data_IF_958777436634
#
_entry.id   IF_958777436634
#
_cell.length_a   1.000
_cell.length_b   1.000
_cell.length_c   1.000
_cell.angle_alpha   90.00
_cell.angle_beta   90.00
_cell.angle_gamma   90.00
#
_symmetry.space_group_name_H-M   'P 1'
#
loop_
_entity.id
_entity.type
_entity.pdbx_description
1 polymer ?
#
# COMPACT_ATOMS: atom_id res chain seq x y z
N UNK A 1 -16.20 5.42 -21.78
CA UNK A 1 -15.19 5.94 -20.82
C UNK A 1 -14.06 4.46 -20.39
N UNK A 2 -13.40 5.12 -21.09
CA UNK A 2 -12.19 3.55 -21.25
C UNK A 2 -11.25 3.95 -20.16
N UNK A 3 -11.45 3.58 -18.85
CA UNK A 3 -10.08 3.67 -17.65
C UNK A 3 -8.69 3.12 -18.10
N UNK A 4 -8.11 4.47 -18.49
CA UNK A 4 -6.74 4.19 -18.99
C UNK A 4 -6.41 3.53 -17.85
N UNK A 5 -5.90 1.98 -18.41
CA UNK A 5 -4.80 1.23 -17.19
C UNK A 5 -4.09 2.16 -16.67
N UNK A 6 -4.34 2.94 -15.66
CA UNK A 6 -2.66 3.54 -15.33
C UNK A 6 -1.52 2.51 -15.31
N UNK A 7 -0.28 2.76 -16.11
CA UNK A 7 0.79 2.17 -16.19
C UNK A 7 1.41 1.91 -14.43
N UNK A 8 1.23 1.01 -14.07
CA UNK A 8 1.45 0.77 -12.52
C UNK A 8 3.03 1.20 -12.66
N UNK A 9 3.37 2.37 -11.95
CA UNK A 9 4.97 2.45 -11.42
C UNK A 9 6.18 1.85 -10.32
N UNK A 10 5.11 1.49 -9.59
CA UNK A 10 5.57 0.88 -8.45
C UNK A 10 4.62 0.02 -7.72
N UNK A 11 4.59 -1.38 -6.89
CA UNK A 11 4.09 -2.19 -6.30
C UNK A 11 4.01 -2.21 -4.98
N UNK A 12 3.93 -1.68 -3.55
CA UNK A 12 4.30 -1.94 -2.28
C UNK A 12 3.22 -2.96 -1.67
N UNK A 13 4.18 -4.18 -1.05
CA UNK A 13 3.14 -4.86 0.02
C UNK A 13 3.36 -4.28 1.40
N UNK A 14 2.20 -3.93 2.05
CA UNK A 14 2.53 -3.81 3.32
C UNK A 14 1.98 -4.46 4.57
N UNK A 15 2.31 -5.09 5.42
CA UNK A 15 2.54 -5.49 6.25
C UNK A 15 1.44 -4.69 7.55
N UNK A 16 0.35 -5.22 8.02
CA UNK A 16 -0.29 -4.06 8.94
C UNK A 16 -0.46 -5.48 10.13
N UNK A 17 -0.17 -5.37 11.40
CA UNK A 17 -0.60 -6.03 12.87
C UNK A 17 -2.02 -5.37 13.01
N UNK A 18 -3.15 -5.98 13.46
CA UNK A 18 -4.04 -5.36 14.49
C UNK A 18 -3.41 -5.19 15.86
N UNK A 19 -3.49 -4.71 16.35
CA UNK A 19 -3.83 -4.32 18.46
C UNK A 19 -4.30 -5.41 18.97
N UNK A 20 -5.56 -5.57 18.69
CA UNK A 20 -6.24 -6.51 19.14
C UNK A 20 -6.82 -8.36 19.22
N UNK A 21 -6.71 -8.26 17.99
CA UNK A 21 -6.63 -9.99 17.61
C UNK A 21 -4.86 -10.20 17.31
N UNK A 22 -3.75 -9.61 16.99
CA UNK A 22 -2.36 -9.53 16.75
C UNK A 22 -2.58 -10.19 15.38
N UNK A 23 -3.57 -10.23 14.55
CA UNK A 23 -3.90 -11.16 12.89
C UNK A 23 -2.61 -9.79 12.34
N UNK A 24 -1.66 -10.48 11.17
CA UNK A 24 -1.48 -9.67 10.66
C UNK A 24 -1.91 -9.92 9.16
N UNK A 25 -2.37 -9.17 8.84
CA UNK A 25 -2.77 -8.68 6.86
C UNK A 25 -2.13 -7.88 5.88
N UNK A 26 -2.15 -8.46 4.93
CA UNK A 26 -1.49 -8.05 3.72
C UNK A 26 -2.52 -7.18 3.10
N UNK A 27 -1.84 -6.20 2.60
CA UNK A 27 -2.10 -5.31 1.56
C UNK A 27 -1.53 -4.38 0.57
N UNK A 28 -1.31 -4.65 -0.52
CA UNK A 28 -1.11 -4.38 -2.02
C UNK A 28 -1.41 -2.74 -2.01
N UNK A 29 -0.75 -1.98 -2.62
CA UNK A 29 -0.52 -0.39 -2.72
C UNK A 29 0.13 -0.42 -4.17
N UNK A 30 -0.69 0.00 -5.30
CA UNK A 30 -0.25 0.09 -6.78
C UNK A 30 -0.03 1.95 -6.82
N UNK A 31 1.24 1.84 -7.24
CA UNK A 31 1.62 3.70 -7.29
C UNK A 31 1.18 3.73 -8.36
N UNK A 32 0.45 4.59 -9.49
CA UNK A 32 0.28 4.89 -10.55
C UNK A 32 1.36 5.50 -10.85
N UNK A 33 1.82 5.32 -12.52
CA UNK A 33 2.89 6.74 -13.19
C UNK A 33 2.39 7.67 -13.18
N UNK A 34 2.29 8.08 -11.91
CA UNK A 34 1.98 9.85 -11.95
C UNK A 34 3.31 10.55 -11.67
N UNK A 35 3.27 11.70 -11.51
CA UNK A 35 4.56 12.73 -11.07
C UNK A 35 4.74 13.04 -9.41
N UNK A 36 3.49 12.76 -9.34
CA UNK A 36 3.43 12.54 -8.00
C UNK A 36 2.87 11.50 -6.83
N UNK A 37 3.57 10.37 -7.56
CA UNK A 37 3.09 8.93 -7.10
C UNK A 37 4.65 8.50 -6.95
N UNK A 38 4.41 7.80 -5.33
CA UNK A 38 5.47 7.54 -4.61
C UNK A 38 6.42 5.96 -5.64
N UNK A 39 8.13 6.31 -5.55
CA UNK A 39 8.58 5.55 -6.34
C UNK A 39 9.26 4.56 -5.33
N UNK A 40 9.42 4.68 -4.21
CA UNK A 40 10.02 3.59 -3.87
C UNK A 40 9.67 3.79 -1.75
N UNK A 41 10.00 2.91 -1.41
CA UNK A 41 9.21 2.76 0.30
C UNK A 41 9.57 4.14 0.99
N UNK A 42 10.32 4.57 0.81
CA UNK A 42 10.67 5.72 1.48
C UNK A 42 9.61 6.93 1.50
N UNK A 43 9.34 7.57 0.40
CA UNK A 43 8.72 8.00 -0.11
C UNK A 43 7.42 7.89 0.26
N UNK A 44 6.91 6.74 0.06
CA UNK A 44 5.34 6.04 0.62
C UNK A 44 5.39 5.95 1.72
N UNK A 45 6.15 6.22 3.18
CA UNK A 45 5.99 6.60 3.96
C UNK A 45 6.01 7.73 4.37
N UNK A 46 6.48 8.82 3.71
CA UNK A 46 6.64 9.92 4.09
C UNK A 46 5.24 10.90 3.10
N UNK A 47 5.19 10.33 2.43
CA UNK A 47 3.39 10.68 1.58
C UNK A 47 2.87 10.43 2.39
N UNK A 48 1.61 11.26 2.08
CA UNK A 48 -0.45 10.96 1.84
C UNK A 48 -0.63 10.11 1.97
N UNK A 49 0.15 8.81 0.72
CA UNK A 49 -1.00 7.96 0.79
C UNK A 49 -0.84 7.05 1.44
N UNK A 50 -0.19 6.67 2.20
CA UNK A 50 -0.36 5.62 3.44
C UNK A 50 -1.50 6.35 4.40
N UNK A 51 -1.33 7.82 4.42
CA UNK A 51 -2.17 8.22 5.76
C UNK A 51 -3.83 8.17 5.27
N UNK A 52 -3.75 8.40 3.73
CA UNK A 52 -4.90 8.40 2.99
C UNK A 52 -5.65 6.85 2.87
N UNK A 53 -4.61 5.72 3.26
CA UNK A 53 -5.15 4.07 3.42
C UNK A 53 -5.71 4.20 5.12
N UNK A 54 -7.94 3.85 4.79
CA UNK A 54 -8.17 3.40 6.38
C UNK A 54 -7.62 1.93 5.75
N UNK A 55 -7.22 1.07 6.83
CA UNK A 55 -6.55 0.28 7.52
C UNK A 55 -7.71 -0.33 8.51
N UNK A 56 -8.86 -1.07 8.11
CA UNK A 56 -8.88 -1.77 9.19
C UNK A 56 -9.10 -3.39 9.15
N UNK A 57 -9.14 -3.79 9.83
CA UNK A 57 -9.18 -5.20 10.43
C UNK A 57 -10.10 -6.40 10.10
N UNK A 58 -10.04 -7.19 8.91
CA UNK A 58 -11.42 -7.81 8.84
C UNK A 58 -12.18 -8.29 9.81
N UNK A 59 -11.60 -8.75 10.88
CA UNK A 59 -11.76 -9.96 11.95
C UNK A 59 -12.58 -8.96 13.15
N UNK A 60 -11.66 -8.24 13.81
CA UNK A 60 -12.39 -6.83 14.61
C UNK A 60 -13.02 -5.74 14.15
N UNK A 61 -13.09 -5.75 12.70
CA UNK A 61 -13.54 -4.38 12.38
C UNK A 61 -13.34 -3.18 12.65
N UNK A 62 -12.14 -2.93 13.26
CA UNK A 62 -11.77 -1.98 13.93
C UNK A 62 -10.01 -1.09 13.23
N UNK A 63 -10.11 0.12 13.26
CA UNK A 63 -9.62 0.89 12.25
C UNK A 63 -7.81 0.67 13.62
N UNK A 64 -7.48 -0.28 14.31
CA UNK A 64 -6.26 -0.06 15.10
C UNK A 64 -5.37 -0.73 14.32
N UNK A 65 -5.23 -1.12 13.38
CA UNK A 65 -3.59 -1.58 12.51
C UNK A 65 -2.36 -0.81 12.57
N UNK A 66 -1.49 -1.20 13.18
CA UNK A 66 -0.07 -0.91 13.06
C UNK A 66 0.86 -1.08 12.28
N UNK A 67 1.04 -0.22 11.13
CA UNK A 67 2.27 -0.98 9.74
C UNK A 67 3.36 -1.71 10.61
N UNK A 68 3.89 -2.74 10.09
CA UNK A 68 4.54 -2.96 10.78
C UNK A 68 5.67 -3.91 9.69
N UNK A 69 5.44 -3.23 8.60
CA UNK A 69 6.61 -3.54 7.51
C UNK A 69 5.90 -3.77 6.24
N UNK A 70 7.02 -2.85 5.36
CA UNK A 70 6.51 -2.28 3.69
C UNK A 70 8.01 -3.06 3.04
N UNK A 71 7.24 -3.53 1.85
CA UNK A 71 8.49 -4.17 0.90
C UNK A 71 8.01 -3.63 -0.66
N UNK A 72 8.90 -2.89 -1.11
CA UNK A 72 8.81 -2.86 -2.58
C UNK A 72 8.64 -4.38 -3.49
N UNK A 73 7.88 -4.63 -4.39
CA UNK A 73 7.13 -5.22 -5.20
C UNK A 73 7.89 -5.17 -6.26
N UNK A 74 8.91 -5.38 -7.15
CA UNK A 74 9.38 -5.22 -8.33
C UNK A 74 8.43 -5.85 -9.66
N UNK A 75 7.78 -4.50 -10.03
CA UNK A 75 6.81 -5.27 -11.07
C UNK A 75 7.36 -5.07 -12.70
N UNK A 76 7.33 -6.49 -13.06
CA UNK A 76 8.45 -6.40 -14.34
C UNK A 76 8.12 -5.82 -15.28
N UNK A 77 9.01 -4.64 -15.68
CA UNK A 77 8.37 -3.78 -16.74
C UNK A 77 9.06 -4.23 -17.81
N UNK A 78 8.17 -5.28 -18.79
CA UNK A 78 8.44 -5.72 -19.61
C UNK A 78 8.80 -4.68 -20.78
N UNK A 79 10.48 -4.71 -21.29
CA UNK A 79 11.24 -4.08 -21.93
C UNK A 79 11.01 -4.01 -22.84
#
# INVERSE_FOLDING_TARGET
MFAAVPTIRARFEMGLRCHNCHHMTKRMIESPDLEDAPTCVDELLVSAWLQRQSFACAECENPIATLVSVQQLEIPTSH
#
